data_IF_569755958361
#
_entry.id   IF_569755958361
#
_cell.length_a   1.000
_cell.length_b   1.000
_cell.length_c   1.000
_cell.angle_alpha   90.00
_cell.angle_beta   90.00
_cell.angle_gamma   90.00
#
_symmetry.space_group_name_H-M   'P 1'
#
loop_
_entity.id
_entity.type
_entity.pdbx_description
1 polymer ?
#
# COMPACT_ATOMS: atom_id res chain seq x y z
N UNK A 1 -1.12 2.43 24.92
CA UNK A 1 -1.38 3.74 25.69
C UNK A 1 -1.90 5.02 24.07
N UNK A 2 -1.24 5.10 23.51
CA UNK A 2 -1.27 6.14 22.37
C UNK A 2 -2.28 5.75 21.30
N UNK A 3 -2.86 4.30 21.12
CA UNK A 3 -3.69 4.05 20.24
C UNK A 3 -5.16 4.67 20.98
N UNK A 4 -4.58 3.93 22.55
CA UNK A 4 -6.20 4.37 23.37
C UNK A 4 -6.69 5.96 23.86
N UNK A 5 -5.34 6.68 24.08
CA UNK A 5 -5.32 7.83 23.95
C UNK A 5 -6.29 8.74 22.69
N UNK A 6 -5.68 7.78 21.27
CA UNK A 6 -6.25 8.40 19.86
C UNK A 6 -7.90 8.47 19.86
N UNK A 7 -8.08 7.14 20.44
CA UNK A 7 -9.61 6.76 20.15
C UNK A 7 -10.61 7.28 21.58
N UNK A 8 -10.02 7.98 22.10
CA UNK A 8 -10.56 8.60 23.53
C UNK A 8 -10.69 10.53 22.82
N UNK A 9 -10.02 10.72 22.20
CA UNK A 9 -10.78 11.97 21.58
C UNK A 9 -12.08 11.99 20.33
N UNK A 10 -12.71 13.09 20.76
CA UNK A 10 -14.07 13.30 19.26
C UNK A 10 -13.24 12.82 18.38
N UNK A 11 -14.60 12.80 17.40
CA UNK A 11 -14.09 12.61 16.41
C UNK A 11 -14.36 14.06 15.76
N UNK A 12 -13.34 14.41 15.02
CA UNK A 12 -13.02 15.86 14.03
C UNK A 12 -13.98 15.76 13.36
N UNK A 13 -14.96 17.54 12.80
CA UNK A 13 -15.83 17.05 12.18
C UNK A 13 -14.86 17.13 10.37
N UNK A 14 -15.98 16.34 9.80
CA UNK A 14 -15.18 15.99 8.25
C UNK A 14 -14.90 16.84 7.56
N UNK A 15 -15.18 18.14 7.58
CA UNK A 15 -14.52 19.44 6.72
C UNK A 15 -14.21 20.26 7.54
N UNK A 16 -13.11 19.67 8.22
CA UNK A 16 -12.00 20.57 9.11
C UNK A 16 -11.02 20.12 8.61
N UNK A 17 -9.59 21.02 8.58
CA UNK A 17 -8.75 20.71 8.09
C UNK A 17 -7.35 21.10 8.97
N UNK A 18 -6.26 20.10 8.73
CA UNK A 18 -5.41 20.88 10.00
C UNK A 18 -4.78 22.05 10.52
N UNK A 19 -4.38 22.26 8.98
CA UNK A 19 -4.36 23.80 8.19
C UNK A 19 -5.01 24.97 7.64
N UNK A 20 -6.01 24.65 8.49
CA UNK A 20 -7.03 25.67 8.13
C UNK A 20 -7.23 27.03 7.67
N UNK A 21 -5.61 27.10 7.65
CA UNK A 21 -5.79 28.77 7.99
C UNK A 21 -5.00 29.54 6.68
N UNK A 22 -4.97 29.18 5.65
CA UNK A 22 -4.84 29.67 4.35
C UNK A 22 -3.57 29.22 3.54
N UNK A 23 -3.24 27.43 3.94
CA UNK A 23 -1.55 27.39 2.64
C UNK A 23 -2.62 27.08 1.77
N UNK A 24 -3.89 27.57 1.13
CA UNK A 24 -4.59 27.00 -0.51
C UNK A 24 -5.10 26.13 -0.41
N UNK A 25 -5.72 25.29 0.47
CA UNK A 25 -6.16 24.53 0.98
C UNK A 25 -7.91 24.31 0.38
N UNK A 26 -8.31 25.30 -0.74
CA UNK A 26 -9.88 25.29 -0.98
C UNK A 26 -10.09 23.09 -1.36
N UNK A 27 -10.59 22.44 -0.31
CA UNK A 27 -11.46 21.67 -1.06
C UNK A 27 -12.38 21.90 -2.19
N UNK A 28 -12.46 21.66 -3.11
CA UNK A 28 -13.62 21.31 -4.34
C UNK A 28 -14.07 20.33 -3.68
N UNK A 29 -14.89 20.28 -2.63
CA UNK A 29 -16.49 19.57 -2.45
C UNK A 29 -17.53 20.13 -3.36
N UNK A 30 -17.99 19.23 -4.20
CA UNK A 30 -19.09 19.99 -5.34
C UNK A 30 -20.57 19.84 -4.18
N UNK A 31 -20.80 20.79 -3.59
CA UNK A 31 -22.08 20.80 -3.41
C UNK A 31 -23.53 20.81 -3.71
N UNK A 32 -23.32 20.84 -5.30
CA UNK A 32 -24.52 20.92 -6.07
C UNK A 32 -24.22 21.33 -7.38
N UNK A 33 -24.10 20.90 -8.59
CA UNK A 33 -23.73 21.49 -9.78
C UNK A 33 -24.69 22.48 -9.94
N UNK A 34 -24.57 23.78 -9.45
CA UNK A 34 -25.46 24.78 -9.58
C UNK A 34 -25.70 25.38 -11.28
N UNK A 35 -26.48 24.59 -12.45
CA UNK A 35 -26.37 25.11 -13.62
C UNK A 35 -27.23 26.51 -13.55
N UNK A 36 -26.02 27.57 -13.77
CA UNK A 36 -26.94 28.87 -14.02
C UNK A 36 -27.75 29.22 -15.00
N UNK A 37 -29.34 29.24 -15.29
CA UNK A 37 -29.69 29.36 -16.60
C UNK A 37 -30.08 30.31 -16.91
N UNK A 38 -29.22 31.54 -15.89
CA UNK A 38 -29.88 32.74 -16.51
C UNK A 38 -29.02 32.69 -17.79
N UNK A 39 -29.96 33.19 -19.01
CA UNK A 39 -29.25 33.89 -20.45
C UNK A 39 -28.86 32.83 -21.16
N UNK A 40 -29.52 31.82 -21.79
CA UNK A 40 -30.04 31.19 -22.99
C UNK A 40 -28.34 30.20 -23.83
N UNK A 41 -27.87 30.21 -22.70
CA UNK A 41 -26.48 29.49 -23.27
C UNK A 41 -26.32 27.69 -22.52
N UNK A 42 -25.92 27.23 -22.98
CA UNK A 42 -25.13 25.55 -22.75
C UNK A 42 -25.14 25.88 -21.09
N UNK A 43 -25.47 24.76 -20.29
CA UNK A 43 -25.03 24.83 -18.88
C UNK A 43 -23.70 24.70 -18.94
N UNK A 44 -22.78 25.71 -18.03
CA UNK A 44 -21.59 25.93 -17.70
C UNK A 44 -21.60 25.58 -16.28
N UNK A 45 -20.79 24.48 -16.14
CA UNK A 45 -20.47 23.87 -14.45
C UNK A 45 -19.60 25.18 -13.75
N UNK A 46 -20.32 25.63 -12.26
CA UNK A 46 -19.42 26.83 -11.99
C UNK A 46 -18.74 26.09 -10.77
N UNK A 47 -17.49 25.78 -10.51
CA UNK A 47 -16.85 25.54 -9.21
C UNK A 47 -17.46 26.23 -8.53
N UNK A 48 -17.87 25.96 -7.33
CA UNK A 48 -17.85 27.06 -6.22
C UNK A 48 -16.86 26.08 -5.31
N UNK A 49 -16.08 27.31 -4.79
CA UNK A 49 -15.28 26.76 -3.56
C UNK A 49 -15.46 26.95 -2.42
N UNK A 50 -16.10 25.76 -1.55
CA UNK A 50 -16.57 25.86 -0.18
C UNK A 50 -14.79 26.53 0.58
N UNK A 51 -15.05 27.09 1.59
CA UNK A 51 -14.15 27.43 2.08
C UNK A 51 -14.31 26.32 3.29
N UNK A 52 -12.94 25.83 3.88
CA UNK A 52 -12.78 24.53 4.86
C UNK A 52 -13.25 25.25 6.24
N UNK A 53 -13.90 24.78 7.55
CA UNK A 53 -14.38 24.80 8.52
C UNK A 53 -12.95 25.09 9.28
N UNK A 54 -13.08 26.21 9.95
CA UNK A 54 -11.83 27.10 10.45
C UNK A 54 -11.56 25.64 11.89
N UNK A 55 -10.40 24.85 11.86
CA UNK A 55 -10.62 23.70 12.69
C UNK A 55 -10.42 24.61 14.18
N UNK A 56 -11.30 23.94 15.22
CA UNK A 56 -11.08 24.34 16.62
C UNK A 56 -9.60 23.50 17.22
N UNK A 57 -9.51 24.08 18.45
CA UNK A 57 -8.22 23.59 18.93
C UNK A 57 -8.21 21.89 19.24
N UNK A 58 -9.29 21.36 19.68
CA UNK A 58 -9.64 19.78 19.88
C UNK A 58 -9.63 19.07 18.42
N UNK A 59 -9.90 19.24 17.52
CA UNK A 59 -9.91 18.72 16.04
C UNK A 59 -8.86 18.77 15.64
N UNK A 60 -7.77 20.08 15.92
CA UNK A 60 -6.55 19.96 15.46
C UNK A 60 -5.46 18.67 16.29
N UNK A 61 -5.90 19.14 17.75
CA UNK A 61 -4.81 17.74 18.05
C UNK A 61 -5.50 16.28 17.67
N UNK A 62 -7.36 15.95 17.66
CA UNK A 62 -7.56 14.62 16.79
C UNK A 62 -6.64 14.46 15.67
N UNK A 63 -6.87 15.57 14.66
CA UNK A 63 -5.96 15.76 13.27
C UNK A 63 -4.68 15.20 13.33
N UNK A 64 -3.94 15.96 14.28
CA UNK A 64 -2.41 15.69 14.89
C UNK A 64 -1.77 14.18 14.67
N UNK A 65 -3.12 14.03 16.10
CA UNK A 65 -2.76 12.30 16.65
C UNK A 65 -3.20 11.59 15.51
N UNK A 66 -3.93 11.56 14.65
CA UNK A 66 -4.28 10.85 13.49
C UNK A 66 -3.48 10.67 12.88
N UNK A 67 -2.73 11.87 11.91
CA UNK A 67 -1.33 11.88 10.87
C UNK A 67 0.09 11.56 11.79
N UNK A 68 0.17 12.06 13.25
CA UNK A 68 1.29 11.36 13.84
C UNK A 68 1.45 9.56 13.71
N UNK A 69 -0.11 9.12 14.38
CA UNK A 69 -0.10 7.28 14.82
C UNK A 69 0.25 6.83 13.57
N UNK A 70 -1.07 7.21 12.41
CA UNK A 70 -1.02 6.54 11.21
C UNK A 70 -0.29 6.59 10.46
N UNK A 71 0.57 7.80 10.26
CA UNK A 71 1.27 8.28 8.98
C UNK A 71 2.75 8.73 9.22
N UNK A 72 3.02 8.61 10.63
CA UNK A 72 4.46 8.73 10.93
C UNK A 72 5.52 7.71 12.04
N UNK A 73 4.22 7.50 13.10
CA UNK A 73 5.09 6.78 14.37
C UNK A 73 4.71 5.36 13.27
N UNK A 74 3.44 4.70 13.05
CA UNK A 74 3.06 3.32 12.68
C UNK A 74 4.04 2.74 11.83
N UNK A 75 4.44 3.13 10.47
CA UNK A 75 5.91 2.96 9.86
C UNK A 75 6.63 2.90 9.95
N UNK A 76 7.31 4.00 11.65
CA UNK A 76 8.81 4.51 11.81
C UNK A 76 8.29 3.30 12.60
N UNK A 77 7.70 2.52 13.33
CA UNK A 77 7.82 1.52 14.74
C UNK A 77 7.75 0.20 13.76
N UNK A 78 6.98 0.02 12.83
CA UNK A 78 6.94 -1.35 12.21
C UNK A 78 8.57 -1.27 11.28
N UNK A 79 9.06 -0.44 10.64
CA UNK A 79 10.54 -0.29 10.61
C UNK A 79 11.57 -0.61 11.44
N UNK A 80 11.76 0.05 12.75
CA UNK A 80 12.19 -0.35 14.14
C UNK A 80 12.17 -1.31 14.24
N UNK A 81 10.96 -1.42 14.89
CA UNK A 81 10.34 -3.33 14.68
C UNK A 81 11.34 -4.24 14.28
N UNK A 82 11.07 -4.21 12.48
CA UNK A 82 11.79 -4.71 11.97
C UNK A 82 12.99 -4.84 11.93
N UNK A 83 13.35 -3.65 11.88
CA UNK A 83 14.99 -3.77 12.18
C UNK A 83 15.91 -4.15 13.41
N UNK A 84 15.15 -4.42 14.65
CA UNK A 84 15.63 -4.40 15.99
C UNK A 84 15.34 -6.22 16.14
N UNK A 85 14.25 -6.34 15.54
CA UNK A 85 14.04 -8.22 15.99
C UNK A 85 14.85 -8.41 14.93
N UNK A 86 15.32 -7.51 13.72
CA UNK A 86 16.81 -7.93 13.01
C UNK A 86 17.75 -8.40 14.03
N UNK A 87 18.30 -7.45 15.15
CA UNK A 87 19.14 -7.81 16.44
C UNK A 87 18.95 -9.49 17.16
N UNK A 88 17.70 -9.95 17.48
CA UNK A 88 17.55 -11.22 17.65
C UNK A 88 17.55 -12.00 16.37
N UNK A 89 17.84 -13.27 16.81
CA UNK A 89 18.40 -14.32 15.42
C UNK A 89 16.97 -14.54 15.44
N UNK A 90 16.49 -14.52 13.59
CA UNK A 90 15.55 -14.18 12.98
C UNK A 90 14.46 -15.69 13.08
N UNK A 91 13.96 -15.87 14.20
CA UNK A 91 13.69 -17.34 14.87
C UNK A 91 11.96 -17.35 14.69
N UNK A 92 11.89 -16.38 14.62
CA UNK A 92 10.26 -16.19 15.23
C UNK A 92 9.26 -15.80 13.75
N UNK A 93 9.55 -14.75 12.87
CA UNK A 93 8.94 -14.95 12.05
C UNK A 93 8.88 -15.55 10.69
N UNK A 94 8.23 -16.56 10.22
CA UNK A 94 8.14 -17.69 9.73
C UNK A 94 8.48 -17.32 8.03
N UNK A 95 9.22 -18.16 7.29
CA UNK A 95 9.02 -17.59 6.14
C UNK A 95 8.15 -17.64 5.17
N UNK A 96 7.08 -18.44 5.30
CA UNK A 96 6.00 -18.42 4.72
C UNK A 96 5.59 -16.95 4.86
N UNK A 97 5.45 -16.72 6.27
CA UNK A 97 5.02 -15.23 6.47
C UNK A 97 6.26 -14.37 5.64
N UNK A 98 6.68 -14.05 5.54
CA UNK A 98 7.47 -12.94 4.02
C UNK A 98 7.44 -13.29 2.88
N UNK A 99 7.40 -14.38 2.30
CA UNK A 99 6.45 -14.66 0.81
C UNK A 99 4.94 -14.34 0.62
N UNK A 100 4.22 -15.06 1.78
CA UNK A 100 2.70 -15.17 1.45
C UNK A 100 1.85 -13.76 1.92
N UNK A 101 2.71 -13.30 3.39
CA UNK A 101 2.31 -12.37 4.19
C UNK A 101 2.59 -10.72 3.52
N UNK A 102 3.65 -10.84 3.44
CA UNK A 102 4.23 -9.52 3.16
C UNK A 102 5.07 -8.93 1.97
N UNK A 103 4.51 -10.20 1.18
CA UNK A 103 4.70 -9.85 -0.21
C UNK A 103 3.75 -10.36 -0.95
N UNK A 104 2.96 -11.18 -0.68
CA UNK A 104 1.19 -11.58 -1.02
C UNK A 104 0.72 -10.27 -1.01
N UNK A 105 0.20 -10.79 0.44
CA UNK A 105 -1.35 -10.21 1.24
C UNK A 105 -1.25 -8.46 1.49
N UNK A 106 0.01 -7.95 1.83
CA UNK A 106 0.32 -6.78 2.14
C UNK A 106 0.16 -5.92 0.90
N UNK A 107 0.99 -6.13 -0.25
CA UNK A 107 0.79 -5.43 -1.40
C UNK A 107 -0.12 -5.53 -2.23
N UNK A 108 -1.08 -6.50 -1.60
CA UNK A 108 -2.60 -6.30 -2.08
C UNK A 108 -3.57 -5.55 -1.42
N UNK A 109 -3.15 -5.65 -0.06
CA UNK A 109 -3.90 -4.67 0.51
C UNK A 109 -3.76 -3.21 0.16
N UNK A 110 -2.47 -2.41 0.16
CA UNK A 110 -2.31 -1.09 -0.24
C UNK A 110 -2.65 -0.43 -1.44
N UNK A 111 -3.05 -1.42 -2.65
CA UNK A 111 -3.05 -1.29 -3.85
C UNK A 111 -4.61 -1.62 -3.96
N UNK A 112 -5.56 -2.00 -3.59
CA UNK A 112 -6.90 -2.66 -3.37
C UNK A 112 -7.43 -1.31 -4.01
N UNK A 113 -7.71 -0.16 -3.59
CA UNK A 113 -8.48 1.16 -3.52
C UNK A 113 -8.04 1.70 -5.20
N UNK A 114 -6.76 1.72 -5.56
CA UNK A 114 -6.17 2.38 -6.95
C UNK A 114 -6.20 0.96 -8.48
N UNK A 115 -6.67 -0.28 -7.27
CA UNK A 115 -5.75 -0.95 -8.78
C UNK A 115 -7.38 -0.75 -9.73
N UNK A 116 -7.39 -1.38 -10.85
CA UNK A 116 -8.23 -1.20 -11.44
C UNK A 116 -8.94 -2.39 -11.88
N UNK A 117 -8.39 -3.87 -11.56
CA UNK A 117 -8.37 -5.30 -11.43
C UNK A 117 -9.66 -5.09 -10.10
N UNK A 118 -9.32 -4.93 -9.28
CA UNK A 118 -10.39 -4.74 -8.22
C UNK A 118 -11.49 -4.17 -8.03
N UNK A 119 -11.63 -3.19 -8.73
CA UNK A 119 -12.74 -2.19 -9.07
C UNK A 119 -13.74 -3.34 -9.98
N UNK A 120 -13.11 -3.66 -11.32
CA UNK A 120 -13.84 -4.58 -11.72
C UNK A 120 -14.17 -5.73 -11.33
N UNK A 121 -13.39 -6.12 -10.40
CA UNK A 121 -13.57 -7.33 -9.87
C UNK A 121 -15.03 -7.16 -8.80
N UNK A 122 -15.28 -6.02 -7.62
CA UNK A 122 -16.44 -4.96 -7.18
C UNK A 122 -17.64 -5.60 -8.24
N UNK A 123 -17.41 -4.44 -9.15
CA UNK A 123 -18.23 -4.35 -10.15
C UNK A 123 -19.48 -5.72 -10.97
N UNK A 124 -18.60 -6.77 -11.33
CA UNK A 124 -18.46 -8.21 -11.41
C UNK A 124 -19.87 -9.02 -10.57
N UNK A 125 -19.14 -8.67 -9.45
CA UNK A 125 -19.38 -9.27 -7.77
C UNK A 125 -20.69 -8.74 -7.96
N UNK A 126 -20.99 -7.27 -7.78
CA UNK A 126 -22.44 -6.57 -7.42
C UNK A 126 -23.49 -6.77 -8.82
N UNK A 127 -22.36 -6.74 -9.84
CA UNK A 127 -24.22 -7.01 -11.01
C UNK A 127 -24.20 -8.87 -10.50
N UNK A 128 -23.53 -9.85 -10.59
CA UNK A 128 -23.75 -11.00 -10.20
C UNK A 128 -24.57 -11.26 -8.98
N UNK A 129 -24.40 -10.43 -7.70
CA UNK A 129 -25.10 -10.11 -6.82
C UNK A 129 -26.49 -9.87 -6.59
N UNK A 130 -26.63 -8.95 -7.97
CA UNK A 130 -28.10 -7.76 -7.92
C UNK A 130 -29.00 -8.98 -8.52
N UNK A 131 -28.34 -9.31 -9.63
CA UNK A 131 -29.18 -10.78 -10.36
C UNK A 131 -29.79 -11.72 -10.00
N UNK A 132 -28.97 -12.17 -8.31
CA UNK A 132 -29.75 -13.30 -8.01
C UNK A 132 -30.71 -13.06 -6.84
N UNK A 133 -30.12 -11.61 -6.08
CA UNK A 133 -31.05 -11.01 -4.93
C UNK A 133 -31.55 -9.64 -5.04
N UNK A 134 -32.20 -9.89 -4.35
CA UNK A 134 -33.29 -7.97 -4.18
C UNK A 134 -32.10 -7.14 -3.54
N UNK A 135 -31.88 -5.94 -4.07
CA UNK A 135 -30.86 -5.05 -3.50
C UNK A 135 -31.67 -4.45 -2.12
N UNK A 136 -30.90 -4.89 -1.20
CA UNK A 136 -31.00 -4.30 0.50
C UNK A 136 -29.59 -3.83 1.07
N UNK A 137 -29.88 -2.69 1.91
CA UNK A 137 -28.80 -1.93 2.38
C UNK A 137 -27.74 -3.17 2.80
N UNK A 138 -28.35 -4.23 3.58
CA UNK A 138 -26.99 -4.87 3.67
C UNK A 138 -26.08 -5.67 2.86
N UNK A 139 -26.49 -5.70 1.70
CA UNK A 139 -25.85 -5.82 0.79
C UNK A 139 -24.95 -5.76 0.18
N UNK A 140 -24.69 -4.35 0.37
CA UNK A 140 -23.43 -3.59 -0.05
C UNK A 140 -22.06 -4.03 0.85
N UNK A 141 -21.96 -3.89 2.02
CA UNK A 141 -21.33 -4.06 2.58
C UNK A 141 -20.52 -5.26 2.87
N UNK A 142 -21.61 -6.30 2.28
CA UNK A 142 -21.20 -8.03 2.25
C UNK A 142 -20.57 -8.21 1.02
N UNK A 143 -20.86 -7.26 -0.49
CA UNK A 143 -19.84 -7.10 -1.92
C UNK A 143 -18.66 -6.63 -1.10
N UNK A 144 -18.50 -5.60 -0.52
CA UNK A 144 -17.43 -5.10 -0.25
C UNK A 144 -16.46 -6.21 0.38
N UNK A 145 -16.73 -6.40 1.58
CA UNK A 145 -16.24 -7.23 2.02
C UNK A 145 -15.55 -8.76 1.66
N UNK A 146 -16.57 -9.20 0.72
CA UNK A 146 -16.23 -10.45 0.04
C UNK A 146 -15.15 -9.97 -1.45
N UNK A 147 -14.99 -8.97 -1.92
CA UNK A 147 -14.22 -8.67 -2.89
C UNK A 147 -12.99 -7.72 -2.48
N UNK A 148 -12.84 -7.36 -1.27
CA UNK A 148 -11.56 -7.47 -0.53
C UNK A 148 -11.22 -8.52 -0.28
N UNK A 149 -11.74 -9.88 0.23
CA UNK A 149 -11.23 -11.04 0.59
C UNK A 149 -10.69 -12.22 -0.56
N UNK A 150 -11.59 -12.17 -1.77
CA UNK A 150 -10.92 -12.57 -3.29
C UNK A 150 -10.05 -11.69 -3.40
N UNK A 151 -9.90 -10.61 -3.28
CA UNK A 151 -8.17 -9.86 -3.66
C UNK A 151 -7.27 -10.03 -2.82
N UNK A 152 -7.41 -10.03 -1.33
CA UNK A 152 -6.45 -10.40 -0.58
C UNK A 152 -5.82 -11.91 -0.85
N UNK A 153 -6.81 -12.86 -1.02
CA UNK A 153 -6.85 -14.08 -1.26
C UNK A 153 -5.43 -14.30 -2.70
N UNK A 154 -6.25 -13.54 -3.83
CA UNK A 154 -5.74 -13.30 -5.01
C UNK A 154 -4.40 -12.79 -4.87
N UNK A 155 -3.87 -11.87 -4.12
CA UNK A 155 -2.41 -11.61 -4.14
C UNK A 155 -1.95 -12.67 -3.05
N UNK A 156 -2.17 -12.95 -1.99
CA UNK A 156 -1.75 -14.52 -1.32
C UNK A 156 -1.47 -15.26 -2.31
N UNK A 157 -1.87 -15.79 -3.00
CA UNK A 157 -1.96 -17.19 -3.99
C UNK A 157 -1.00 -16.53 -5.26
N UNK A 158 -0.77 -15.58 -5.78
CA UNK A 158 -0.17 -15.01 -6.87
C UNK A 158 1.21 -14.56 -6.70
N UNK A 159 1.03 -13.39 -6.07
CA UNK A 159 2.42 -13.18 -5.48
C UNK A 159 2.94 -13.60 -4.79
N UNK A 160 1.78 -13.91 -3.37
CA UNK A 160 2.27 -14.59 -2.37
C UNK A 160 3.25 -16.05 -2.78
N UNK A 161 2.42 -17.32 -3.91
CA UNK A 161 2.99 -18.07 -4.23
C UNK A 161 3.70 -18.44 -5.00
N UNK A 162 3.88 -17.32 -5.80
CA UNK A 162 5.17 -17.13 -6.98
C UNK A 162 6.04 -16.87 -6.49
N UNK A 163 6.12 -16.05 -5.16
CA UNK A 163 7.01 -15.73 -4.26
C UNK A 163 7.72 -16.67 -3.50
N UNK A 164 6.70 -17.45 -3.19
CA UNK A 164 7.18 -18.91 -2.64
C UNK A 164 8.15 -20.17 -3.31
N UNK A 165 6.48 -20.10 -4.23
CA UNK A 165 7.57 -21.34 -5.44
C UNK A 165 8.89 -21.03 -5.99
N UNK A 166 9.40 -19.77 -6.15
CA UNK A 166 10.62 -19.31 -6.89
C UNK A 166 11.78 -19.28 -5.84
N UNK A 167 11.67 -18.95 -4.50
CA UNK A 167 12.77 -18.83 -3.32
C UNK A 167 13.04 -20.63 -3.31
N UNK A 168 11.88 -21.26 -2.79
CA UNK A 168 12.02 -22.58 -3.13
C UNK A 168 12.73 -23.16 -4.19
N UNK A 169 12.23 -23.16 -5.05
CA UNK A 169 13.30 -23.59 -6.06
C UNK A 169 14.60 -23.49 -6.51
N UNK A 170 14.85 -22.37 -6.16
CA UNK A 170 16.28 -21.40 -6.24
C UNK A 170 16.90 -22.33 -5.32
N UNK A 171 16.32 -22.16 -3.91
CA UNK A 171 17.01 -23.20 -2.98
C UNK A 171 17.24 -24.48 -3.18
N UNK A 172 16.35 -25.45 -3.77
CA UNK A 172 16.60 -26.59 -4.08
C UNK A 172 17.52 -26.69 -5.24
N UNK A 173 18.11 -25.75 -5.84
CA UNK A 173 18.79 -25.97 -7.17
C UNK A 173 20.36 -26.00 -6.72
N UNK A 174 20.18 -24.90 -5.48
CA UNK A 174 21.78 -25.20 -5.09
C UNK A 174 21.79 -26.11 -3.51
N UNK A 175 20.80 -26.22 -3.39
CA UNK A 175 20.58 -27.27 -1.90
C UNK A 175 20.60 -26.51 -0.77
N UNK A 176 20.04 -25.21 -0.49
CA UNK A 176 19.95 -24.42 0.42
C UNK A 176 18.90 -24.79 1.14
N UNK A 177 18.45 -23.94 2.71
CA UNK A 177 17.25 -24.29 3.44
C UNK A 177 16.43 -22.75 2.72
N UNK A 178 15.38 -23.68 2.07
CA UNK A 178 14.83 -21.87 1.55
C UNK A 178 14.21 -20.86 2.27
N UNK A 179 14.05 -21.39 3.85
CA UNK A 179 13.69 -20.56 4.99
C UNK A 179 14.66 -19.33 4.85
N UNK A 180 16.13 -19.70 5.12
CA UNK A 180 17.67 -18.99 4.56
C UNK A 180 17.20 -18.18 3.52
N UNK A 181 17.05 -18.43 2.76
CA UNK A 181 16.61 -17.91 1.61
C UNK A 181 16.08 -16.56 1.70
N UNK A 182 14.51 -17.15 1.85
CA UNK A 182 13.28 -16.21 1.84
C UNK A 182 13.86 -15.22 3.44
N UNK A 183 14.27 -15.02 4.10
CA UNK A 183 14.67 -14.13 4.61
C UNK A 183 15.82 -12.93 4.25
N UNK A 184 16.10 -13.11 3.32
CA UNK A 184 17.00 -12.43 2.37
C UNK A 184 15.98 -11.26 1.65
N UNK A 185 14.87 -12.10 1.55
CA UNK A 185 13.53 -10.79 0.95
C UNK A 185 13.42 -9.78 2.06
N UNK A 186 13.54 -9.77 3.00
CA UNK A 186 13.15 -8.91 4.28
C UNK A 186 13.28 -7.44 3.92
N UNK A 187 14.34 -7.29 3.63
CA UNK A 187 14.60 -5.62 3.10
C UNK A 187 13.52 -5.45 2.30
N UNK A 188 13.29 -5.92 1.31
CA UNK A 188 12.24 -5.89 -0.03
C UNK A 188 10.96 -5.49 0.64
N UNK A 189 10.97 -6.50 1.40
CA UNK A 189 9.64 -6.65 2.62
C UNK A 189 9.20 -5.40 3.57
N UNK A 190 9.84 -5.34 4.01
CA UNK A 190 9.80 -3.73 4.92
C UNK A 190 9.90 -3.01 4.44
N UNK A 191 10.37 -2.45 3.71
CA UNK A 191 10.11 -1.14 2.25
C UNK A 191 8.65 -1.35 1.79
N UNK A 192 9.04 -1.78 1.41
CA UNK A 192 7.41 -2.24 0.54
C UNK A 192 6.48 -1.92 1.56
N UNK A 193 6.11 -2.57 3.60
CA UNK A 193 5.24 -2.41 4.30
C UNK A 193 5.13 -0.38 4.94
N UNK A 194 6.34 -0.47 4.66
CA UNK A 194 6.84 1.23 5.09
C UNK A 194 6.20 2.45 4.02
N UNK A 195 6.64 1.90 2.70
CA UNK A 195 5.89 2.66 1.42
C UNK A 195 4.52 2.59 1.60
N UNK A 196 3.43 1.43 1.66
CA UNK A 196 2.11 0.93 2.00
C UNK A 196 1.55 1.65 2.77
N UNK A 197 2.16 1.89 4.15
CA UNK A 197 1.51 2.30 5.32
C UNK A 197 1.74 3.94 4.94
N UNK A 198 2.76 4.44 4.56
CA UNK A 198 2.83 6.19 4.28
C UNK A 198 2.40 6.67 3.21
N UNK A 199 1.32 5.79 2.73
CA UNK A 199 0.36 6.39 1.64
C UNK A 199 -0.55 6.97 2.05
N UNK A 200 -1.42 6.89 3.06
CA UNK A 200 -2.25 7.20 3.46
C UNK A 200 -2.05 8.56 4.24
N UNK A 201 -1.29 8.81 4.55
CA UNK A 201 -0.33 10.00 5.53
C UNK A 201 -0.05 11.12 4.36
N UNK A 202 0.58 10.70 3.09
CA UNK A 202 1.10 11.74 2.00
C UNK A 202 -0.44 12.05 1.32
N UNK A 203 -1.69 11.18 1.72
CA UNK A 203 -3.06 11.58 1.07
C UNK A 203 -3.19 12.79 1.97
N UNK A 204 -3.34 12.42 3.22
CA UNK A 204 -3.39 13.20 4.31
C UNK A 204 -2.61 14.75 3.82
N UNK A 205 -1.37 14.58 3.64
CA UNK A 205 -0.73 15.74 3.44
C UNK A 205 -0.88 16.88 2.34
N UNK A 206 -1.57 15.47 1.09
CA UNK A 206 -1.74 16.90 0.05
C UNK A 206 -3.17 17.16 0.42
N UNK A 207 -3.84 15.99 0.69
CA UNK A 207 -5.59 16.87 1.12
C UNK A 207 -5.39 18.68 1.87
N UNK A 208 -3.72 18.89 2.61
CA UNK A 208 -3.69 19.92 3.51
C UNK A 208 -2.47 20.98 2.63
N UNK A 209 -2.90 20.52 1.24
CA UNK A 209 -1.65 21.86 0.68
C UNK A 209 -0.51 21.25 0.42
N UNK A 210 0.01 20.77 1.61
CA UNK A 210 1.82 20.03 1.07
C UNK A 210 2.51 19.72 -0.08
N UNK A 211 3.30 20.48 -0.93
CA UNK A 211 4.05 19.89 -1.94
C UNK A 211 4.69 18.74 -1.73
N UNK A 212 4.21 17.73 -2.02
CA UNK A 212 5.10 16.54 -2.06
C UNK A 212 5.40 15.99 -3.37
N UNK A 213 5.92 17.10 -3.93
CA UNK A 213 6.86 16.69 -5.05
C UNK A 213 7.75 15.42 -5.05
N UNK A 214 9.30 16.18 -4.45
CA UNK A 214 10.11 14.88 -4.02
C UNK A 214 9.81 13.65 -3.58
N UNK A 215 8.54 13.29 -3.00
CA UNK A 215 8.05 12.11 -2.51
C UNK A 215 8.09 10.75 -3.70
N UNK A 216 7.91 11.36 -4.81
CA UNK A 216 8.08 9.85 -5.66
C UNK A 216 9.01 9.48 -6.19
N UNK A 217 10.11 10.48 -5.73
CA UNK A 217 11.79 10.47 -5.97
C UNK A 217 12.12 9.70 -5.03
N UNK A 218 11.67 9.92 -3.78
CA UNK A 218 12.29 9.06 -2.50
C UNK A 218 11.51 7.36 -2.59
N UNK A 219 10.22 7.35 -2.70
CA UNK A 219 9.41 6.20 -2.79
C UNK A 219 10.34 5.02 -3.97
N UNK A 220 10.38 5.98 -5.33
CA UNK A 220 11.36 4.92 -6.27
C UNK A 220 12.99 4.54 -5.66
N UNK A 221 13.50 5.61 -5.03
CA UNK A 221 15.07 5.34 -4.26
C UNK A 221 15.28 4.39 -2.93
N UNK A 222 14.05 4.24 -1.95
CA UNK A 222 14.23 3.09 -1.26
C UNK A 222 13.56 1.87 -2.24
N UNK A 223 12.93 2.08 -3.27
CA UNK A 223 12.11 0.47 -3.49
C UNK A 223 13.63 0.02 -4.38
N UNK A 224 14.27 0.72 -5.01
CA UNK A 224 15.55 0.57 -5.94
C UNK A 224 16.57 0.15 -4.88
N UNK A 225 16.36 0.73 -3.98
CA UNK A 225 17.68 -0.13 -2.84
C UNK A 225 17.58 -1.13 -2.36
N UNK A 226 16.21 -1.56 -1.81
CA UNK A 226 15.21 -2.55 -1.08
C UNK A 226 15.02 -3.53 -2.15
N UNK A 227 15.72 -3.52 -3.81
CA UNK A 227 15.33 -4.81 -4.46
C UNK A 227 16.73 -5.15 -4.43
N UNK A 228 17.55 -4.32 -4.96
CA UNK A 228 19.74 -4.20 -4.94
C UNK A 228 19.89 -5.15 -3.84
N UNK A 229 19.56 -4.37 -2.51
CA UNK A 229 19.55 -5.08 -1.21
C UNK A 229 19.67 -6.80 -1.17
N UNK A 230 17.85 -7.13 -1.45
CA UNK A 230 17.65 -8.30 -1.23
C UNK A 230 18.17 -9.53 -2.71
N UNK A 231 18.02 -8.82 -3.74
CA UNK A 231 18.56 -9.08 -4.44
C UNK A 231 20.00 -9.58 -4.27
N UNK A 232 21.03 -8.80 -3.78
CA UNK A 232 22.36 -8.87 -3.85
C UNK A 232 22.53 -9.79 -2.39
N UNK A 233 22.17 -10.04 -1.47
CA UNK A 233 22.02 -10.42 -0.46
C UNK A 233 21.61 -12.48 -0.50
N UNK A 234 20.71 -12.46 -1.51
CA UNK A 234 20.24 -14.11 -1.89
C UNK A 234 21.30 -14.41 -2.72
N UNK A 235 21.59 -13.68 -3.62
CA UNK A 235 22.73 -13.96 -5.08
C UNK A 235 23.63 -14.53 -4.03
N UNK A 236 24.60 -13.57 -3.25
CA UNK A 236 25.91 -13.43 -2.23
C UNK A 236 25.69 -15.34 -1.80
N UNK A 237 24.57 -15.36 -0.99
CA UNK A 237 23.94 -16.62 -0.16
C UNK A 237 24.41 -17.45 -1.03
N UNK A 238 23.84 -17.65 -2.16
CA UNK A 238 23.87 -18.83 -2.87
C UNK A 238 24.91 -18.95 -3.66
N UNK A 239 25.97 -18.13 -3.74
CA UNK A 239 27.46 -18.05 -4.18
C UNK A 239 28.09 -18.71 -3.29
N UNK A 240 27.84 -18.33 -2.05
CA UNK A 240 28.96 -18.50 -0.76
C UNK A 240 28.97 -19.96 0.03
N UNK A 241 27.26 -20.16 0.09
CA UNK A 241 26.93 -21.37 0.63
C UNK A 241 25.98 -22.00 -0.41
N UNK A 242 25.61 -21.95 -1.08
CA UNK A 242 25.28 -22.99 -2.26
C UNK A 242 25.72 -24.42 -2.70
N UNK A 243 25.48 -25.23 -2.89
CA UNK A 243 25.97 -26.70 -3.14
C UNK A 243 25.34 -26.90 -4.82
N UNK A 244 26.26 -26.69 -5.46
CA UNK A 244 25.54 -26.65 -7.05
C UNK A 244 26.83 -26.51 -8.35
N UNK A 245 26.38 -27.14 -9.49
CA UNK A 245 27.36 -26.89 -10.26
C UNK A 245 26.56 -25.52 -10.59
N UNK A 246 27.62 -24.30 -11.77
CA UNK A 246 27.29 -23.12 -12.44
C UNK A 246 26.59 -23.17 -13.25
N UNK A 247 26.01 -24.11 -13.69
CA UNK A 247 24.10 -23.62 -14.63
C UNK A 247 22.98 -23.79 -13.47
N UNK A 248 23.11 -24.47 -12.28
CA UNK A 248 22.31 -24.64 -11.23
C UNK A 248 22.40 -23.14 -10.28
N UNK A 249 23.53 -22.64 -10.40
CA UNK A 249 23.62 -21.29 -10.08
C UNK A 249 22.88 -20.58 -10.59
N UNK A 250 23.17 -20.29 -11.89
CA UNK A 250 22.35 -19.05 -13.10
C UNK A 250 21.28 -19.69 -12.80
N UNK A 251 20.47 -20.73 -12.75
CA UNK A 251 18.95 -20.70 -12.93
C UNK A 251 18.61 -20.59 -11.50
N UNK A 252 19.14 -20.67 -10.21
CA UNK A 252 18.64 -20.49 -9.06
C UNK A 252 19.04 -18.99 -8.93
N UNK A 253 19.55 -17.98 -9.96
CA UNK A 253 19.66 -16.74 -9.90
C UNK A 253 18.51 -15.76 -10.74
N UNK A 254 18.45 -16.19 -11.42
CA UNK A 254 16.88 -16.43 -12.40
C UNK A 254 15.64 -16.37 -11.67
N UNK A 255 15.66 -17.55 -10.81
CA UNK A 255 14.42 -17.64 -10.37
C UNK A 255 14.28 -16.35 -9.21
N UNK A 256 15.56 -16.30 -8.08
CA UNK A 256 15.86 -15.33 -7.68
C UNK A 256 14.86 -13.84 -7.88
N UNK A 257 15.47 -13.18 -9.07
CA UNK A 257 15.12 -11.93 -9.71
C UNK A 257 13.47 -11.69 -9.69
N UNK A 258 12.75 -13.10 -9.62
CA UNK A 258 10.88 -13.21 -9.64
C UNK A 258 10.60 -12.15 -8.59
N UNK A 259 10.59 -12.52 -7.26
CA UNK A 259 9.90 -11.91 -6.18
C UNK A 259 10.27 -10.39 -6.50
N UNK A 260 11.63 -10.05 -6.25
CA UNK A 260 12.21 -8.51 -7.10
C UNK A 260 11.60 -7.89 -7.87
N UNK A 261 11.11 -8.50 -9.04
CA UNK A 261 10.63 -7.83 -9.74
C UNK A 261 9.34 -8.21 -9.78
N UNK A 262 8.46 -8.95 -9.26
CA UNK A 262 7.09 -8.76 -8.77
C UNK A 262 6.71 -7.18 -8.25
N UNK A 263 7.61 -7.28 -7.07
CA UNK A 263 7.79 -6.08 -5.75
C UNK A 263 7.55 -5.10 -6.89
N UNK A 264 9.08 -4.65 -7.43
CA UNK A 264 9.35 -3.80 -8.41
C UNK A 264 8.23 -3.52 -9.08
N UNK A 265 7.98 -4.78 -10.35
CA UNK A 265 5.98 -3.90 -11.13
C UNK A 265 5.20 -3.62 -10.35
N UNK A 266 4.50 -4.09 -8.67
CA UNK A 266 3.86 -3.80 -8.11
C UNK A 266 3.93 -2.70 -8.12
N UNK A 267 4.99 -2.11 -7.46
CA UNK A 267 5.43 -0.87 -6.89
C UNK A 267 5.69 0.42 -7.77
N UNK A 268 5.67 -0.17 -9.32
CA UNK A 268 5.63 1.02 -10.01
C UNK A 268 4.66 1.14 -10.55
N UNK A 269 3.55 0.18 -10.31
CA UNK A 269 1.89 0.26 -11.24
C UNK A 269 0.87 1.04 -10.04
N UNK A 270 1.32 0.81 -8.82
CA UNK A 270 0.87 1.60 -7.38
C UNK A 270 1.27 2.81 -7.42
N UNK A 271 2.66 3.18 -7.29
CA UNK A 271 3.31 4.54 -7.44
C UNK A 271 3.01 5.36 -8.29
N UNK A 272 3.44 4.87 -9.58
CA UNK A 272 3.56 5.66 -10.75
C UNK A 272 2.15 5.68 -11.64
N UNK A 273 2.11 4.45 -11.92
CA UNK A 273 0.91 4.41 -13.11
C UNK A 273 -0.57 4.86 -12.91
N UNK A 274 -1.09 3.78 -11.76
CA UNK A 274 -2.10 3.87 -11.32
C UNK A 274 -2.71 5.70 -10.83
N UNK A 275 -1.93 6.03 -10.04
CA UNK A 275 -1.64 6.90 -9.35
C UNK A 275 -2.10 8.44 -10.55
N UNK A 276 -1.48 8.29 -11.47
CA UNK A 276 -1.69 9.65 -12.74
C UNK A 276 -2.47 8.97 -13.79
N UNK A 277 -3.48 7.67 -13.18
CA UNK A 277 -4.94 7.86 -14.19
C UNK A 277 -5.89 8.57 -13.62
N UNK A 278 -5.76 9.22 -12.48
CA UNK A 278 -6.81 9.78 -11.71
C UNK A 278 -6.63 11.49 -11.07
N UNK A 279 -5.72 11.64 -11.99
CA UNK A 279 -5.34 13.76 -11.63
C UNK A 279 -6.99 13.69 -12.20
N UNK A 280 -7.56 14.54 -11.89
CA UNK A 280 -8.82 15.08 -12.18
C UNK A 280 -8.03 17.20 -11.82
#
# INVERSE_FOLDING_TARGET
MLLALASLLPAPQPEVRLLSDGWGSSSFTDPNLCVDTSAGQAPRMVLISKTPAAADWQDRLALLAKYLLWGLLLPVFALAALFRISRRPFGTLSASFVAVGLLGIAPAWFQWTLNPGFVSLRQALGIWLVERWSPSESLFPLIDATALLVWLAGGALLCGGATFVATWAAARLVRLDWRALARDLLPLAGVTLLLGLTMDSALYLRGEGANLDWLPGFRASLLTLAVGASTWLGWRRMQTVGAGGTANRVLAGLLWLLPAALVALNGWLMFFHWTNRYHV
#
